data_IF_449478644628
#
_entry.id   IF_449478644628
#
_cell.length_a   1.000
_cell.length_b   1.000
_cell.length_c   1.000
_cell.angle_alpha   90.00
_cell.angle_beta   90.00
_cell.angle_gamma   90.00
#
_symmetry.space_group_name_H-M   'P 1'
#
loop_
_entity.id
_entity.type
_entity.pdbx_description
1 polymer ?
#
# COMPACT_ATOMS: atom_id res chain seq x y z
N UNK A 1 -15.05 25.78 17.06
CA UNK A 1 -14.71 24.73 16.93
C UNK A 1 -15.07 23.64 18.35
N UNK A 2 -15.73 22.52 17.39
CA UNK A 2 -17.21 21.57 17.75
C UNK A 2 -16.81 20.44 16.61
N UNK A 3 -15.71 20.40 16.50
CA UNK A 3 -15.45 19.03 15.89
C UNK A 3 -14.09 18.13 15.82
N UNK A 4 -13.88 17.09 16.29
CA UNK A 4 -13.21 16.43 16.87
C UNK A 4 -12.92 16.07 18.74
N UNK A 5 -14.41 15.78 19.04
CA UNK A 5 -14.75 15.01 20.23
C UNK A 5 -15.75 14.03 20.07
N UNK A 6 -15.47 13.22 19.02
CA UNK A 6 -16.48 12.05 18.77
C UNK A 6 -15.09 11.17 17.99
N UNK A 7 -13.93 11.01 18.94
CA UNK A 7 -13.63 9.74 19.62
C UNK A 7 -14.45 8.64 19.31
N UNK A 8 -14.77 7.67 19.01
CA UNK A 8 -15.50 6.97 19.16
C UNK A 8 -15.55 5.83 20.33
N UNK A 9 -15.80 6.03 21.42
CA UNK A 9 -16.27 5.51 22.43
C UNK A 9 -17.04 4.09 22.69
N UNK A 10 -16.90 2.85 21.83
CA UNK A 10 -17.66 1.66 22.33
C UNK A 10 -16.62 0.71 22.80
N UNK A 11 -17.03 1.09 24.41
CA UNK A 11 -16.09 0.40 25.27
C UNK A 11 -16.91 0.77 26.33
N UNK A 12 -18.01 -0.64 27.30
CA UNK A 12 -18.46 -0.88 28.71
C UNK A 12 -17.20 -0.70 29.45
N UNK A 13 -17.73 -0.24 30.81
CA UNK A 13 -16.48 -0.25 31.97
C UNK A 13 -17.05 -1.02 33.13
N UNK A 14 -16.71 -2.58 32.76
CA UNK A 14 -16.49 -3.41 33.57
C UNK A 14 -16.87 -5.19 33.33
N UNK A 15 -15.65 -5.50 32.81
CA UNK A 15 -15.18 -7.15 32.72
C UNK A 15 -13.82 -7.49 33.26
N UNK A 16 -13.88 -8.58 33.54
CA UNK A 16 -12.76 -8.46 35.13
C UNK A 16 -11.35 -9.00 34.38
N UNK A 17 -10.20 -9.36 34.84
CA UNK A 17 -9.12 -10.04 34.57
C UNK A 17 -9.34 -11.50 33.94
N UNK A 18 -9.00 -11.65 32.57
CA UNK A 18 -8.54 -12.73 32.32
C UNK A 18 -7.56 -12.55 31.49
N UNK A 19 -6.33 -13.81 31.81
CA UNK A 19 -5.11 -13.92 31.64
C UNK A 19 -4.75 -14.46 29.85
N UNK A 20 -4.24 -13.84 28.64
CA UNK A 20 -4.28 -14.42 27.62
C UNK A 20 -3.16 -14.25 27.12
N UNK A 21 -2.39 -15.27 27.20
CA UNK A 21 -1.00 -15.50 26.79
C UNK A 21 -1.39 -16.55 26.07
N UNK A 22 -1.48 -15.69 24.65
CA UNK A 22 -1.77 -17.15 23.29
C UNK A 22 -1.02 -15.82 21.89
N UNK A 23 -1.17 -14.52 22.18
CA UNK A 23 -0.67 -14.12 21.22
C UNK A 23 0.65 -13.62 20.73
N UNK A 24 1.79 -14.06 21.44
CA UNK A 24 2.53 -14.00 21.55
C UNK A 24 3.39 -15.41 20.44
N UNK A 25 3.24 -15.87 20.21
CA UNK A 25 3.34 -17.42 19.40
C UNK A 25 2.42 -16.96 17.73
N UNK A 26 1.40 -16.67 17.72
CA UNK A 26 0.95 -16.24 15.91
C UNK A 26 1.51 -15.53 15.27
N UNK A 27 2.43 -14.18 16.17
CA UNK A 27 3.12 -13.20 15.85
C UNK A 27 4.22 -13.55 14.96
N UNK A 28 4.92 -14.55 15.77
CA UNK A 28 6.27 -15.17 15.18
C UNK A 28 6.10 -15.79 13.78
N UNK A 29 5.17 -16.54 13.32
CA UNK A 29 4.48 -16.71 12.53
C UNK A 29 4.35 -16.59 10.89
N UNK A 30 3.54 -15.36 11.29
CA UNK A 30 3.22 -14.32 10.26
C UNK A 30 4.84 -13.20 9.39
N UNK A 31 5.81 -13.32 10.60
CA UNK A 31 6.68 -12.76 9.85
C UNK A 31 7.55 -13.60 8.60
N UNK A 32 7.19 -14.49 8.68
CA UNK A 32 8.12 -15.29 7.08
C UNK A 32 6.91 -15.40 5.67
N UNK A 33 5.56 -14.83 5.99
CA UNK A 33 4.72 -15.29 5.25
C UNK A 33 4.54 -13.49 4.24
N UNK A 34 5.66 -14.23 2.81
CA UNK A 34 5.89 -13.46 1.79
C UNK A 34 4.21 -12.88 1.01
N UNK A 35 3.99 -11.91 0.80
CA UNK A 35 2.73 -11.71 -0.31
C UNK A 35 3.24 -12.36 -1.86
N UNK A 36 2.21 -12.89 -2.19
CA UNK A 36 2.89 -13.16 -3.39
C UNK A 36 2.57 -11.83 -4.54
N UNK A 37 1.75 -11.16 -4.18
CA UNK A 37 1.48 -9.81 -5.16
C UNK A 37 2.84 -8.42 -5.02
N UNK A 38 3.17 -8.47 -3.70
CA UNK A 38 4.50 -7.83 -3.60
C UNK A 38 5.89 -8.35 -4.60
N UNK A 39 5.84 -9.50 -4.37
CA UNK A 39 6.95 -10.37 -5.46
C UNK A 39 6.69 -10.17 -6.58
N UNK A 40 5.40 -10.53 -6.94
CA UNK A 40 5.12 -10.38 -8.80
C UNK A 40 5.24 -8.96 -9.24
N UNK A 41 4.56 -7.94 -8.36
CA UNK A 41 5.20 -6.30 -8.53
C UNK A 41 6.22 -5.93 -8.97
N UNK A 42 7.02 -6.28 -7.65
CA UNK A 42 8.71 -5.65 -7.90
C UNK A 42 9.21 -6.72 -9.66
N UNK A 43 8.92 -8.10 -9.73
CA UNK A 43 9.00 -8.34 -11.02
C UNK A 43 8.21 -7.50 -12.64
N UNK A 44 7.12 -6.85 -12.21
CA UNK A 44 6.68 -6.57 -13.09
C UNK A 44 7.35 -5.11 -13.12
N UNK A 45 7.74 -4.34 -12.00
CA UNK A 45 7.98 -2.82 -12.21
C UNK A 45 9.29 -3.01 -12.88
N UNK A 46 10.25 -4.06 -13.64
CA UNK A 46 11.46 -3.87 -14.43
C UNK A 46 10.76 -4.19 -15.98
N UNK A 47 9.95 -4.14 -16.08
CA UNK A 47 9.69 -4.28 -17.28
C UNK A 47 9.63 -2.76 -18.08
N UNK A 48 10.11 -2.62 -19.29
CA UNK A 48 10.19 -1.48 -19.96
C UNK A 48 9.65 -0.30 -20.15
N UNK A 49 8.26 -0.46 -20.18
CA UNK A 49 6.77 -0.04 -20.51
C UNK A 49 6.73 0.51 -18.56
N UNK A 50 6.87 -0.47 -17.89
CA UNK A 50 6.77 0.18 -16.18
C UNK A 50 8.24 1.30 -16.00
N UNK A 51 8.87 1.04 -16.43
CA UNK A 51 10.36 1.51 -16.04
C UNK A 51 9.75 3.02 -16.31
N UNK A 52 9.86 3.34 -17.73
CA UNK A 52 9.61 4.87 -18.37
C UNK A 52 8.08 5.41 -17.74
N UNK A 53 7.08 4.39 -17.35
CA UNK A 53 6.47 5.47 -16.62
C UNK A 53 6.30 5.54 -14.88
N UNK A 54 7.33 4.83 -14.89
CA UNK A 54 7.71 5.03 -12.89
C UNK A 54 8.87 6.14 -12.87
N UNK A 55 9.78 6.39 -13.81
CA UNK A 55 10.35 7.48 -14.34
C UNK A 55 9.50 8.70 -15.05
N UNK A 56 8.77 8.87 -15.21
CA UNK A 56 7.80 10.10 -15.68
C UNK A 56 6.84 10.50 -14.37
N UNK A 57 6.59 9.81 -13.92
CA UNK A 57 6.07 9.75 -12.31
C UNK A 57 7.12 10.31 -11.25
N UNK A 58 8.61 10.13 -11.12
CA UNK A 58 9.07 10.49 -10.20
C UNK A 58 9.75 11.87 -10.41
N UNK A 59 9.79 12.22 -11.81
CA UNK A 59 10.12 13.32 -12.41
C UNK A 59 8.61 14.07 -12.24
N UNK A 60 7.64 13.83 -12.21
CA UNK A 60 6.42 14.68 -11.65
C UNK A 60 6.33 15.03 -10.62
N UNK A 61 6.76 14.24 -9.43
CA UNK A 61 6.74 13.94 -8.20
C UNK A 61 8.15 15.40 -7.82
N UNK A 62 9.04 15.31 -8.10
CA UNK A 62 10.18 16.05 -7.90
C UNK A 62 9.81 17.39 -8.67
N UNK A 63 9.31 17.54 -9.57
CA UNK A 63 8.59 18.69 -10.03
C UNK A 63 7.58 19.55 -8.87
N UNK A 64 6.70 18.81 -8.49
CA UNK A 64 5.84 18.84 -7.83
C UNK A 64 6.03 18.86 -6.28
N UNK A 65 6.89 18.33 -6.14
CA UNK A 65 7.46 18.62 -4.15
C UNK A 65 8.64 19.79 -4.27
N UNK A 66 9.33 20.33 -5.42
CA UNK A 66 9.82 21.53 -5.62
C UNK A 66 9.09 22.35 -5.79
N UNK A 67 7.93 22.98 -5.87
CA UNK A 67 7.03 23.81 -5.57
C UNK A 67 6.35 24.19 -4.32
N UNK A 68 7.03 25.00 -4.02
CA UNK A 68 6.05 25.30 -2.82
C UNK A 68 4.14 25.54 -2.29
N UNK A 69 4.07 26.25 -3.47
CA UNK A 69 2.24 26.34 -4.21
C UNK A 69 2.22 25.84 -5.43
N UNK A 70 1.75 24.83 -5.44
CA UNK A 70 0.87 24.37 -6.47
C UNK A 70 -0.23 23.43 -6.61
N UNK A 71 -0.99 24.03 -7.85
CA UNK A 71 -2.06 22.92 -7.77
C UNK A 71 -1.96 21.48 -8.77
N UNK A 72 -0.86 21.44 -8.77
CA UNK A 72 -0.60 20.30 -9.66
C UNK A 72 -0.25 18.78 -9.09
N UNK A 73 -0.87 18.16 -9.59
CA UNK A 73 -0.61 16.59 -9.20
C UNK A 73 -0.10 15.55 -9.99
N UNK A 74 0.30 14.68 -9.53
CA UNK A 74 1.17 13.72 -10.01
C UNK A 74 0.05 12.25 -10.75
N UNK A 75 -1.30 12.60 -10.18
CA UNK A 75 -2.44 11.81 -10.33
C UNK A 75 -2.22 10.83 -12.15
N UNK A 76 -2.59 11.91 -13.45
CA UNK A 76 -1.99 11.04 -13.85
C UNK A 76 -1.21 10.20 -14.42
N UNK A 77 0.41 10.32 -14.11
CA UNK A 77 1.33 9.42 -14.26
C UNK A 77 1.59 8.15 -13.41
N UNK A 78 0.58 8.62 -12.27
CA UNK A 78 0.17 7.78 -11.40
C UNK A 78 -0.52 6.82 -11.97
N UNK A 79 -1.55 6.57 -13.06
CA UNK A 79 -2.37 6.07 -13.61
C UNK A 79 -1.84 5.09 -14.50
N UNK A 80 -1.17 6.05 -15.48
CA UNK A 80 -0.01 5.34 -16.36
C UNK A 80 0.59 4.03 -15.68
N UNK A 81 1.38 4.71 -14.66
CA UNK A 81 2.29 3.62 -14.03
C UNK A 81 1.50 2.37 -13.38
N UNK A 82 0.26 2.92 -12.95
CA UNK A 82 -0.93 1.69 -12.31
C UNK A 82 -1.33 0.94 -13.65
N UNK A 83 -1.35 1.38 -14.87
CA UNK A 83 -2.07 0.48 -15.91
C UNK A 83 -1.30 -0.60 -16.44
N UNK A 84 0.65 0.41 -16.53
CA UNK A 84 1.25 -1.03 -16.98
C UNK A 84 1.40 -2.20 -16.08
N UNK A 85 1.92 -1.64 -14.91
CA UNK A 85 2.01 -2.63 -13.95
C UNK A 85 1.11 -3.58 -13.62
N UNK A 86 -0.50 -3.05 -13.59
CA UNK A 86 -1.16 -4.14 -13.67
C UNK A 86 -1.60 -5.12 -14.95
N UNK A 87 -1.55 -4.53 -15.80
CA UNK A 87 -1.54 -5.05 -16.77
C UNK A 87 -0.26 -6.61 -16.56
N UNK A 88 0.67 -6.51 -16.43
CA UNK A 88 1.45 -7.63 -16.01
C UNK A 88 1.34 -8.29 -14.90
N UNK A 89 0.64 -7.65 -13.76
CA UNK A 89 0.88 -8.49 -12.76
C UNK A 89 -1.26 -9.53 -12.32
N UNK A 90 -1.86 -8.65 -13.67
CA UNK A 90 -2.78 -9.51 -13.81
C UNK A 90 -3.03 -11.11 -14.19
N UNK A 91 -1.66 -11.16 -15.23
CA UNK A 91 -1.58 -12.05 -15.95
C UNK A 91 -0.86 -13.30 -15.03
N UNK A 92 -0.26 -12.62 -13.87
CA UNK A 92 0.77 -13.63 -12.95
C UNK A 92 0.04 -14.33 -11.41
N UNK A 93 -0.84 -12.69 -11.21
CA UNK A 93 -1.11 -13.26 -9.44
C UNK A 93 -2.07 -14.36 -9.39
N UNK A 94 -2.98 -14.59 -10.50
CA UNK A 94 -3.89 -15.48 -10.07
C UNK A 94 -3.26 -17.25 -10.41
N UNK A 95 -2.07 -17.19 -10.57
CA UNK A 95 -1.26 -18.43 -10.06
C UNK A 95 -0.86 -18.44 -9.44
N UNK A 96 -0.79 -17.91 -8.24
CA UNK A 96 0.22 -17.70 -7.03
C UNK A 96 -0.97 -17.76 -5.75
N UNK A 97 -2.64 -17.19 -6.26
CA UNK A 97 -3.73 -16.96 -5.32
C UNK A 97 -4.61 -18.29 -5.35
N UNK A 98 -4.57 -19.12 -4.28
CA UNK A 98 -6.14 -20.13 -4.45
C UNK A 98 -7.43 -19.86 -3.78
#
# INVERSE_FOLDING_TARGET
MVFEKNMLTYGDPDDEEEDVPEEEEEEEEEEDLVDPLETIRAKCEESEHCVHTKERLELCEARVSSRSNTEEDCTEELFDFLHARDHCVAHKLFHNVK
#
